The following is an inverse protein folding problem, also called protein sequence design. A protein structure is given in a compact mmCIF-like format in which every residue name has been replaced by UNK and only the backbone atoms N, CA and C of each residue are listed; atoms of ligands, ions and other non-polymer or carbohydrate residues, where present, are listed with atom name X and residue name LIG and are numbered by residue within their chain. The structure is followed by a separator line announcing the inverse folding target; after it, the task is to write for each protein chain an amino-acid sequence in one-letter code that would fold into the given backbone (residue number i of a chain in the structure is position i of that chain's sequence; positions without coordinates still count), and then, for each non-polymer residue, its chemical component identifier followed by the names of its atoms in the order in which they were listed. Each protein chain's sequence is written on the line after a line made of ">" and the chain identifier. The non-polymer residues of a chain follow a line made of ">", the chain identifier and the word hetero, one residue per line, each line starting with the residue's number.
data_IF_493030041088
#
_entry.id   IF_493030041088
#
_cell.length_a   1.000
_cell.length_b   1.000
_cell.length_c   1.000
_cell.angle_alpha   90.00
_cell.angle_beta   90.00
_cell.angle_gamma   90.00
#
_symmetry.space_group_name_H-M   'P 1'
#
loop_
_entity.id
_entity.type
_entity.pdbx_description
1 polymer ?
#
# COMPACT_ATOMS: atom_id res chain seq x y z
N UNK A 1 15.02 3.76 -12.83
CA UNK A 1 15.06 2.63 -13.64
C UNK A 1 13.86 3.48 -15.13
N UNK A 2 12.46 3.44 -14.48
CA UNK A 2 11.51 3.87 -15.37
C UNK A 2 11.68 4.90 -16.06
N UNK A 3 11.69 6.02 -15.00
CA UNK A 3 12.11 7.30 -15.24
C UNK A 3 13.09 7.96 -15.79
N UNK A 4 14.63 7.24 -16.17
CA UNK A 4 15.27 7.16 -16.95
C UNK A 4 15.26 6.44 -18.01
N UNK A 5 14.67 5.34 -18.04
CA UNK A 5 13.93 4.48 -19.39
C UNK A 5 13.04 6.25 -20.72
N UNK A 6 12.16 6.39 -19.48
CA UNK A 6 11.41 6.85 -20.18
C UNK A 6 12.11 8.56 -20.59
N UNK A 7 13.41 8.93 -20.11
CA UNK A 7 14.37 9.82 -20.36
C UNK A 7 14.97 9.56 -21.68
N UNK A 8 15.98 8.13 -21.35
CA UNK A 8 16.36 8.07 -22.58
C UNK A 8 15.67 7.55 -23.66
N UNK A 9 14.48 7.14 -24.03
CA UNK A 9 13.53 6.58 -24.91
C UNK A 9 13.38 7.70 -25.77
N UNK A 10 12.68 8.93 -25.36
CA UNK A 10 12.05 10.37 -25.61
C UNK A 10 10.30 9.87 -25.64
N UNK A 11 10.21 8.41 -25.33
CA UNK A 11 8.49 7.93 -25.44
C UNK A 11 7.74 8.79 -24.56
N UNK A 12 6.18 9.13 -25.11
CA UNK A 12 4.94 9.72 -24.54
C UNK A 12 5.05 9.15 -23.14
N UNK A 13 4.42 9.50 -22.32
CA UNK A 13 4.64 9.40 -20.49
C UNK A 13 3.89 7.87 -20.44
N UNK A 14 2.89 7.62 -21.39
CA UNK A 14 1.94 6.54 -21.68
C UNK A 14 2.84 5.08 -22.25
N UNK A 15 3.73 5.55 -23.03
CA UNK A 15 4.24 4.50 -23.52
C UNK A 15 5.27 3.90 -22.41
N UNK A 16 5.89 4.95 -22.13
CA UNK A 16 7.07 4.47 -20.98
C UNK A 16 6.70 3.68 -19.88
N UNK A 17 5.19 4.17 -19.26
CA UNK A 17 4.40 3.20 -18.32
C UNK A 17 4.47 1.94 -18.94
N UNK A 18 3.90 1.55 -20.07
CA UNK A 18 3.66 0.19 -20.63
C UNK A 18 5.25 -0.36 -20.93
N UNK A 19 5.75 0.26 -20.92
CA UNK A 19 7.31 -0.26 -20.92
C UNK A 19 8.03 -0.59 -19.86
N UNK A 20 7.40 0.10 -18.59
CA UNK A 20 7.79 -0.28 -17.51
C UNK A 20 7.37 -2.02 -16.99
N UNK A 21 6.24 -2.02 -17.63
CA UNK A 21 5.45 -3.21 -16.78
C UNK A 21 6.41 -4.41 -16.95
N UNK A 22 7.35 -4.86 -17.68
CA UNK A 22 7.89 -6.18 -17.63
C UNK A 22 9.09 -6.34 -17.09
N UNK A 23 9.75 -5.44 -16.65
CA UNK A 23 10.79 -4.81 -15.94
C UNK A 23 10.45 -4.77 -14.32
N UNK A 24 9.35 -4.20 -13.89
CA UNK A 24 8.26 -4.45 -12.94
C UNK A 24 8.46 -6.11 -12.37
N UNK A 25 7.55 -6.60 -13.33
CA UNK A 25 7.57 -7.96 -12.86
C UNK A 25 8.98 -8.99 -12.64
N UNK A 26 9.86 -8.46 -13.47
CA UNK A 26 11.63 -8.89 -13.28
C UNK A 26 11.79 -8.50 -12.23
N UNK A 27 11.66 -7.01 -11.12
CA UNK A 27 12.23 -7.15 -9.90
C UNK A 27 11.24 -7.20 -9.00
N UNK A 28 10.32 -7.61 -9.16
CA UNK A 28 9.30 -8.37 -8.02
C UNK A 28 9.67 -9.74 -7.95
N UNK A 29 10.30 -10.73 -9.14
CA UNK A 29 10.91 -11.85 -8.97
C UNK A 29 12.20 -11.89 -8.01
N UNK A 30 13.16 -10.59 -8.67
CA UNK A 30 14.67 -10.49 -7.73
C UNK A 30 14.57 -10.11 -6.42
N UNK A 31 13.81 -9.28 -5.75
CA UNK A 31 12.76 -9.42 -4.06
C UNK A 31 12.32 -9.92 -3.78
N UNK A 32 11.79 -10.96 -4.48
CA UNK A 32 11.39 -12.42 -3.96
C UNK A 32 12.51 -13.57 -3.68
N UNK A 33 13.68 -13.39 -4.70
CA UNK A 33 15.05 -14.21 -4.54
C UNK A 33 15.61 -13.69 -3.38
N UNK A 34 15.86 -12.34 -3.52
CA UNK A 34 16.41 -11.39 -1.83
C UNK A 34 15.43 -12.12 -0.73
N UNK A 35 14.43 -12.17 -0.69
CA UNK A 35 13.60 -12.92 0.63
C UNK A 35 13.83 -14.32 0.65
N UNK A 36 14.26 -15.26 -0.07
CA UNK A 36 14.69 -16.29 -0.07
C UNK A 36 15.90 -17.06 0.50
N UNK A 37 16.85 -16.50 -0.01
CA UNK A 37 18.05 -15.81 0.07
C UNK A 37 18.34 -15.15 1.41
N UNK A 38 17.34 -14.30 1.93
CA UNK A 38 17.38 -13.90 3.50
C UNK A 38 17.04 -15.06 4.30
N UNK A 39 16.27 -16.17 4.05
CA UNK A 39 15.88 -16.91 4.98
C UNK A 39 16.86 -17.86 5.43
N UNK A 40 18.25 -17.61 4.87
CA UNK A 40 19.15 -18.66 5.10
C UNK A 40 19.78 -17.79 6.18
N UNK A 41 19.89 -16.81 6.51
CA UNK A 41 20.62 -15.51 7.35
C UNK A 41 19.72 -15.79 8.81
N UNK A 42 18.29 -16.30 8.55
CA UNK A 42 17.06 -15.94 10.03
C UNK A 42 17.62 -16.98 10.93
N UNK A 43 17.99 -18.23 10.47
CA UNK A 43 18.54 -19.38 11.11
C UNK A 43 19.57 -18.94 12.51
N UNK A 44 20.27 -17.69 12.02
CA UNK A 44 21.81 -16.88 12.58
C UNK A 44 20.82 -16.24 13.65
N UNK A 45 19.65 -15.20 13.35
CA UNK A 45 18.75 -14.40 14.19
C UNK A 45 18.62 -15.54 14.82
N UNK A 46 17.65 -16.60 15.05
CA UNK A 46 17.20 -17.33 15.69
C UNK A 46 18.22 -17.77 16.81
N UNK A 47 18.98 -17.99 16.64
CA UNK A 47 19.96 -18.74 17.20
C UNK A 47 20.84 -17.64 18.40
N UNK A 48 21.07 -16.17 17.72
CA UNK A 48 21.21 -14.94 18.80
C UNK A 48 19.99 -14.55 19.49
N UNK A 49 18.87 -15.06 19.54
CA UNK A 49 17.44 -14.88 19.52
C UNK A 49 17.07 -15.68 20.70
N UNK A 50 17.38 -17.42 21.30
CA UNK A 50 17.72 -18.12 22.06
C UNK A 50 19.07 -17.46 23.06
N UNK A 51 19.58 -17.06 22.76
CA UNK A 51 20.81 -16.75 23.48
C UNK A 51 20.19 -15.14 24.40
N UNK A 52 19.45 -14.35 24.08
CA UNK A 52 18.61 -13.53 24.18
C UNK A 52 19.71 -11.80 24.29
N UNK A 53 20.75 -12.12 23.17
CA UNK A 53 21.57 -10.95 22.53
C UNK A 53 20.69 -10.43 22.26
N UNK A 54 20.50 -8.82 22.64
CA UNK A 54 19.68 -7.92 21.58
C UNK A 54 20.88 -6.93 21.14
N UNK A 55 21.96 -6.84 21.80
CA UNK A 55 23.21 -6.17 20.69
C UNK A 55 23.27 -6.97 19.53
N UNK A 56 23.27 -8.81 19.71
CA UNK A 56 23.89 -8.96 18.23
C UNK A 56 22.49 -9.18 17.42
N UNK A 57 21.13 -9.53 17.57
CA UNK A 57 20.04 -9.38 17.14
C UNK A 57 20.18 -8.23 16.12
N UNK A 58 20.51 -6.59 16.77
CA UNK A 58 20.68 -5.75 16.57
C UNK A 58 21.15 -5.47 15.01
N UNK A 59 22.37 -6.26 15.61
CA UNK A 59 23.58 -5.87 14.46
C UNK A 59 23.23 -6.58 13.50
N UNK A 60 22.57 -8.31 13.50
CA UNK A 60 22.68 -8.65 12.33
C UNK A 60 21.28 -8.02 11.28
N UNK A 61 20.09 -7.78 12.09
CA UNK A 61 19.33 -6.64 11.20
C UNK A 61 19.90 -5.86 10.58
N UNK A 62 21.10 -4.79 11.40
CA UNK A 62 21.42 -3.69 10.54
C UNK A 62 22.32 -4.44 9.49
N UNK A 63 22.88 -5.28 9.93
CA UNK A 63 24.32 -5.81 8.59
C UNK A 63 23.13 -6.35 8.02
N UNK A 64 22.23 -7.10 7.76
CA UNK A 64 21.23 -7.64 6.51
C UNK A 64 20.67 -6.58 5.76
N UNK A 65 20.02 -5.43 6.51
CA UNK A 65 20.04 -4.46 5.46
C UNK A 65 20.51 -3.67 5.10
N UNK A 66 21.88 -3.52 5.40
CA UNK A 66 22.81 -2.83 4.97
C UNK A 66 23.46 -3.48 3.51
N UNK A 67 23.60 -4.98 3.15
CA UNK A 67 23.59 -5.59 2.51
C UNK A 67 22.41 -5.71 1.66
N UNK A 68 21.32 -5.81 2.32
CA UNK A 68 20.25 -5.37 1.09
C UNK A 68 20.11 -4.11 0.34
N UNK A 69 20.15 -3.36 1.01
CA UNK A 69 19.82 -2.11 0.30
C UNK A 69 21.46 -1.31 -0.13
N UNK A 70 22.50 -2.33 -0.13
CA UNK A 70 23.50 -1.80 -0.98
C UNK A 70 23.62 -2.99 -1.95
N UNK A 71 23.28 -3.92 -1.80
CA UNK A 71 22.99 -5.16 -3.25
C UNK A 71 21.90 -4.84 -4.38
N UNK A 72 21.03 -3.82 -4.03
CA UNK A 72 19.58 -3.60 -4.69
C UNK A 72 20.79 -1.91 -5.00
N UNK A 73 21.04 -1.29 -4.22
CA UNK A 73 21.29 0.24 -5.04
C UNK A 73 22.37 -0.15 -5.53
N UNK A 74 23.49 -1.04 -5.95
CA UNK A 74 24.04 -1.79 -6.93
C UNK A 74 23.42 -2.26 -7.82
N UNK A 75 22.10 -2.83 -8.22
CA UNK A 75 21.81 -3.30 -8.84
C UNK A 75 20.83 -2.61 -9.78
N UNK A 76 19.98 -1.63 -8.94
CA UNK A 76 19.33 -0.40 -9.28
C UNK A 76 20.55 0.57 -10.41
N UNK A 77 21.59 0.53 -9.34
CA UNK A 77 22.75 1.59 -10.62
C UNK A 77 23.16 1.15 -11.81
N UNK A 78 23.69 -0.43 -11.38
CA UNK A 78 23.90 -1.06 -12.69
C UNK A 78 22.93 -1.12 -13.81
N UNK A 79 21.81 -1.51 -13.69
CA UNK A 79 20.54 -1.37 -14.27
C UNK A 79 20.15 0.30 -14.86
N UNK A 80 20.53 0.78 -14.53
CA UNK A 80 20.17 2.27 -14.82
C UNK A 80 21.52 3.02 -15.67
N UNK A 81 22.90 2.31 -15.50
CA UNK A 81 23.67 2.83 -16.09
C UNK A 81 24.39 2.50 -17.04
N UNK A 82 24.29 1.19 -17.04
CA UNK A 82 24.74 -0.43 -18.14
C UNK A 82 23.98 -1.04 -18.85
N UNK A 83 22.48 -1.15 -18.87
CA UNK A 83 21.28 -1.51 -19.07
C UNK A 83 20.54 -1.08 -20.18
N UNK A 84 21.00 0.41 -19.96
CA UNK A 84 20.46 1.28 -20.73
C UNK A 84 20.18 0.74 -22.57
N UNK A 85 21.16 0.34 -23.05
CA UNK A 85 20.55 -0.10 -24.66
C UNK A 85 20.32 -1.65 -25.09
N UNK A 86 20.45 -2.70 -23.96
CA UNK A 86 19.92 -3.64 -24.01
C UNK A 86 18.22 -3.56 -23.46
N UNK A 87 17.92 -2.64 -22.71
CA UNK A 87 16.70 -2.37 -22.17
C UNK A 87 16.14 -1.80 -23.59
N UNK A 88 16.74 -1.04 -24.00
CA UNK A 88 15.72 0.00 -25.61
C UNK A 88 15.85 -1.27 -26.39
N UNK A 89 16.68 -1.80 -26.59
CA UNK A 89 16.75 -3.00 -27.58
C UNK A 89 15.79 -4.23 -27.27
N UNK A 90 15.63 -4.57 -26.02
CA UNK A 90 14.49 -5.72 -25.88
C UNK A 90 12.98 -5.34 -25.64
N UNK A 91 12.87 -3.93 -25.75
CA UNK A 91 11.60 -3.03 -25.90
C UNK A 91 11.12 -3.40 -27.50
N UNK A 92 12.05 -3.00 -28.26
CA UNK A 92 12.20 -2.46 -29.70
C UNK A 92 12.44 -4.05 -30.45
N UNK A 93 12.37 -5.18 -29.50
CA UNK A 93 12.33 -6.68 -29.95
C UNK A 93 11.13 -7.35 -29.63
N UNK A 94 10.25 -6.26 -28.75
CA UNK A 94 8.61 -6.91 -28.33
C UNK A 94 7.90 -6.45 -29.59
N UNK A 95 6.87 -7.64 -30.09
CA UNK A 95 6.33 -6.96 -31.21
C UNK A 95 4.72 -5.96 -30.61
N UNK A 96 4.57 -5.20 -31.82
CA UNK A 96 3.32 -3.79 -31.70
C UNK A 96 2.32 -4.33 -31.30
N UNK A 97 1.80 -5.23 -31.36
CA UNK A 97 0.43 -5.84 -30.29
C UNK A 97 1.29 -5.57 -29.16
N UNK A 98 2.18 -6.63 -28.25
CA UNK A 98 2.34 -6.63 -27.11
C UNK A 98 2.62 -5.17 -25.96
N UNK A 99 3.58 -4.47 -26.84
CA UNK A 99 3.97 -2.68 -26.55
C UNK A 99 2.32 -1.79 -26.57
N UNK A 100 1.60 -2.13 -27.62
CA UNK A 100 -0.20 -1.63 -27.45
C UNK A 100 -0.48 -1.80 -26.26
N UNK A 101 -0.71 -3.04 -26.09
CA UNK A 101 -1.51 -3.84 -24.52
C UNK A 101 -1.07 -3.48 -23.67
N UNK A 102 0.46 -3.65 -23.65
CA UNK A 102 1.02 -2.66 -22.38
C UNK A 102 0.91 -1.34 -21.92
N UNK A 103 0.86 -0.56 -23.36
CA UNK A 103 0.49 1.08 -23.09
C UNK A 103 -0.91 1.14 -22.54
N UNK A 104 -2.15 0.33 -23.08
CA UNK A 104 -3.44 0.49 -22.60
C UNK A 104 -3.45 -0.15 -20.83
N UNK A 105 -2.46 -1.39 -20.75
CA UNK A 105 -2.83 -1.59 -19.25
C UNK A 105 -1.82 -0.49 -18.60
N UNK A 106 -0.68 0.46 -18.50
CA UNK A 106 0.01 1.30 -17.91
C UNK A 106 -1.30 2.66 -17.95
N UNK A 107 -1.99 2.75 -18.62
CA UNK A 107 -3.31 3.98 -18.84
C UNK A 107 -4.28 3.24 -17.26
N UNK A 108 -4.54 2.16 -17.60
CA UNK A 108 -5.19 1.92 -16.16
C UNK A 108 -4.59 1.61 -15.02
N UNK A 109 -3.75 1.39 -15.06
CA UNK A 109 -2.35 0.92 -13.98
C UNK A 109 -3.05 2.20 -12.53
N UNK A 110 -3.16 3.26 -12.94
CA UNK A 110 -3.77 4.60 -11.66
C UNK A 110 -5.24 4.08 -11.34
N UNK A 111 -6.19 3.26 -12.13
CA UNK A 111 -7.14 3.16 -11.35
C UNK A 111 -8.03 1.85 -10.81
N UNK A 112 -6.50 0.97 -11.31
CA UNK A 112 -5.88 -0.73 -10.35
C UNK A 112 -5.55 -0.02 -8.90
N UNK A 113 -5.07 0.92 -9.01
CA UNK A 113 -4.01 1.50 -7.89
C UNK A 113 -5.18 1.73 -6.58
N UNK A 114 -6.22 2.61 -7.39
CA UNK A 114 -7.11 3.03 -6.50
C UNK A 114 -8.05 2.32 -6.06
N UNK A 115 -8.45 1.14 -7.13
CA UNK A 115 -9.72 -0.24 -6.67
C UNK A 115 -8.90 -0.86 -5.41
N UNK A 116 -7.06 -1.49 -5.56
CA UNK A 116 -7.10 -1.53 -4.67
C UNK A 116 -6.61 -1.30 -3.03
N UNK A 117 -6.82 0.17 -2.86
CA UNK A 117 -7.04 0.83 -1.85
C UNK A 117 -8.35 0.87 -1.36
N UNK A 118 -9.27 0.86 -2.32
CA UNK A 118 -10.48 1.10 -2.01
C UNK A 118 -11.11 -0.37 -1.55
N UNK A 119 -10.28 -1.79 -2.40
CA UNK A 119 -10.62 -3.02 -1.55
C UNK A 119 -10.18 -2.98 0.29
N UNK A 120 -9.27 -2.46 0.30
CA UNK A 120 -8.73 -2.88 1.71
C UNK A 120 -8.84 -1.63 2.75
N UNK A 121 -9.79 -0.83 2.02
CA UNK A 121 -10.50 0.20 3.05
C UNK A 121 -12.00 -0.10 3.30
N UNK A 122 -12.63 -0.04 2.32
CA UNK A 122 -14.31 -0.93 2.34
C UNK A 122 -14.56 -1.56 3.14
N UNK A 123 -15.19 -1.04 4.13
CA UNK A 123 -16.20 -1.94 4.47
C UNK A 123 -17.63 -1.83 4.21
N UNK A 124 -18.66 -2.47 4.56
CA UNK A 124 -20.00 -2.52 4.00
C UNK A 124 -20.48 -1.22 4.99
N UNK A 125 -20.65 -1.18 5.85
CA UNK A 125 -20.94 0.25 6.80
C UNK A 125 -20.84 1.56 6.24
N UNK A 126 -19.54 1.81 5.41
CA UNK A 126 -18.94 2.79 5.02
C UNK A 126 -19.37 2.90 3.47
N UNK A 127 -19.97 2.14 2.66
CA UNK A 127 -20.16 2.26 1.14
C UNK A 127 -20.71 3.39 1.19
N UNK A 128 -22.26 4.07 1.97
CA UNK A 128 -22.30 5.16 1.49
C UNK A 128 -21.71 6.16 1.64
N UNK A 129 -20.73 6.30 2.16
CA UNK A 129 -19.91 7.75 2.01
C UNK A 129 -18.97 7.50 0.91
N UNK A 130 -18.47 6.69 0.50
CA UNK A 130 -17.84 6.12 -0.61
C UNK A 130 -18.94 6.52 -1.89
N UNK A 131 -20.28 6.30 -2.16
CA UNK A 131 -21.03 6.87 -3.30
C UNK A 131 -21.40 8.19 -3.55
N UNK A 132 -21.34 8.64 -2.17
CA UNK A 132 -21.58 9.98 -1.45
C UNK A 132 -20.50 10.94 -2.18
N UNK A 133 -19.44 10.53 -2.49
CA UNK A 133 -18.25 11.13 -2.52
C UNK A 133 -18.23 10.68 -4.02
N UNK A 134 -18.47 9.89 -4.03
CA UNK A 134 -18.39 9.38 -5.76
C UNK A 134 -18.72 10.31 -6.77
N UNK A 135 -20.62 10.33 -6.15
CA UNK A 135 -21.29 11.87 -6.94
C UNK A 135 -20.85 13.15 -6.94
N UNK A 136 -20.52 13.47 -5.97
CA UNK A 136 -19.23 14.89 -5.77
C UNK A 136 -18.30 14.53 -6.67
N UNK A 137 -17.71 13.67 -6.32
CA UNK A 137 -16.64 13.70 -7.66
C UNK A 137 -16.95 14.48 -8.81
N UNK A 138 -17.80 13.95 -9.64
CA UNK A 138 -18.36 13.35 -10.51
C UNK A 138 -19.23 14.74 -11.47
N UNK A 139 -20.29 15.05 -10.41
CA UNK A 139 -20.73 16.14 -10.55
C UNK A 139 -20.43 17.91 -10.16
N UNK A 140 -19.21 17.97 -9.51
CA UNK A 140 -18.72 18.85 -8.95
C UNK A 140 -17.06 19.44 -9.91
N UNK A 141 -17.30 20.13 -10.54
CA UNK A 141 -15.72 20.26 -11.42
C UNK A 141 -14.95 21.42 -10.25
N UNK A 142 -14.57 20.05 -9.77
CA UNK A 142 -13.32 20.67 -8.75
C UNK A 142 -12.02 20.89 -9.67
N UNK A 143 -11.37 21.98 -9.52
CA UNK A 143 -9.89 21.78 -10.40
C UNK A 143 -8.79 21.66 -9.35
N UNK A 144 -9.15 20.78 -8.24
CA UNK A 144 -8.17 20.46 -7.34
C UNK A 144 -8.74 19.30 -6.53
N UNK A 145 -8.35 17.88 -6.41
CA UNK A 145 -8.17 17.36 -4.90
C UNK A 145 -8.65 17.42 -4.05
N UNK A 146 -7.94 18.33 -3.54
CA UNK A 146 -7.89 18.90 -2.05
C UNK A 146 -9.10 19.22 -1.39
N UNK A 147 -10.31 19.80 -1.90
CA UNK A 147 -11.69 19.99 -1.17
C UNK A 147 -12.44 18.59 -1.10
N UNK A 148 -12.18 17.67 -1.99
CA UNK A 148 -12.89 16.63 -1.85
C UNK A 148 -12.22 15.83 -0.64
N UNK A 149 -11.09 15.90 -0.11
CA UNK A 149 -10.03 15.30 0.35
C UNK A 149 -10.77 16.24 1.88
N UNK A 150 -10.48 17.15 1.88
CA UNK A 150 -10.79 18.17 2.95
C UNK A 150 -12.67 18.08 3.44
N UNK A 151 -13.69 17.77 2.82
CA UNK A 151 -14.48 17.44 3.22
C UNK A 151 -14.82 15.86 3.48
N UNK A 152 -14.13 14.72 2.63
CA UNK A 152 -14.21 13.31 3.31
C UNK A 152 -13.53 13.48 5.10
N UNK A 153 -12.51 14.60 5.30
CA UNK A 153 -12.30 14.40 6.25
C UNK A 153 -13.08 14.95 7.38
N UNK A 154 -13.58 15.79 7.19
CA UNK A 154 -14.88 16.58 7.86
C UNK A 154 -16.02 15.45 8.39
N UNK A 155 -16.27 15.08 7.28
CA UNK A 155 -17.34 13.83 7.01
C UNK A 155 -16.83 12.27 8.45
N UNK A 156 -15.55 12.31 7.91
CA UNK A 156 -14.69 11.27 9.00
C UNK A 156 -14.76 11.44 10.55
N UNK A 157 -14.30 12.65 10.84
CA UNK A 157 -14.35 13.62 12.00
C UNK A 157 -15.51 13.39 12.95
N UNK A 158 -16.49 13.64 12.08
CA UNK A 158 -18.02 13.89 12.56
C UNK A 158 -18.40 12.39 12.83
N UNK A 159 -18.49 11.54 12.12
CA UNK A 159 -18.79 10.04 12.52
C UNK A 159 -17.41 9.66 13.11
N UNK A 160 -16.75 9.94 13.34
CA UNK A 160 -15.56 9.31 14.52
C UNK A 160 -16.25 9.92 16.08
N UNK A 161 -16.15 11.57 16.20
CA UNK A 161 -16.54 12.10 17.89
C UNK A 161 -17.88 11.82 18.16
N UNK A 162 -19.30 11.35 17.02
CA UNK A 162 -20.52 10.59 17.41
C UNK A 162 -20.31 9.07 17.78
N UNK A 163 -19.26 8.08 16.95
CA UNK A 163 -18.99 6.80 17.39
C UNK A 163 -18.56 6.79 19.13
N UNK A 164 -17.37 7.89 19.37
CA UNK A 164 -17.46 7.94 20.43
C UNK A 164 -18.31 8.34 21.61
N UNK A 165 -18.87 9.66 21.53
CA UNK A 165 -19.78 9.79 22.43
C UNK A 165 -20.86 8.69 22.23
N UNK A 166 -21.37 8.09 21.40
CA UNK A 166 -22.25 6.71 21.54
C UNK A 166 -21.72 5.41 22.46
N UNK A 167 -19.96 5.19 22.56
CA UNK A 167 -19.69 4.21 23.49
C UNK A 167 -19.63 4.67 24.62
N UNK A 168 -19.62 6.06 24.85
CA UNK A 168 -19.58 6.51 26.54
C UNK A 168 -21.05 6.79 26.53
N UNK A 169 -21.83 6.95 26.32
CA UNK A 169 -23.62 6.52 26.17
C UNK A 169 -23.73 5.21 26.58
N UNK A 170 -23.22 4.34 25.93
CA UNK A 170 -23.61 2.46 26.03
C UNK A 170 -22.76 2.17 27.34
N UNK A 171 -21.38 3.25 27.18
CA UNK A 171 -21.23 2.47 28.83
C UNK A 171 -21.57 2.75 29.91
N UNK A 172 -21.86 4.50 29.75
CA UNK A 172 -22.81 5.01 31.11
C UNK A 172 -24.19 3.94 31.47
N UNK A 173 -24.59 3.75 30.41
CA UNK A 173 -26.13 3.18 30.27
C UNK A 173 -25.65 1.50 31.13
N UNK A 174 -24.49 0.99 30.48
CA UNK A 174 -24.81 -0.65 31.33
C UNK A 174 -23.93 -0.42 32.46
N UNK A 175 -23.44 0.45 33.19
CA UNK A 175 -22.80 0.71 34.20
C UNK A 175 -24.33 1.31 35.58
N UNK A 176 -25.33 1.78 34.73
CA UNK A 176 -26.30 2.47 35.73
C UNK A 176 -27.34 1.33 35.68
N UNK A 177 -27.07 0.32 34.82
CA UNK A 177 -28.22 -1.55 34.88
C UNK A 177 -27.67 -1.67 35.74
N UNK A 178 -25.98 -1.89 36.18
CA UNK A 178 -25.66 -2.81 37.21
C UNK A 178 -25.54 -2.62 38.35
N UNK A 179 -26.23 -0.95 38.62
CA UNK A 179 -26.38 -0.44 39.83
C UNK A 179 -27.83 -0.15 40.46
N UNK A 180 -28.50 -0.66 39.41
CA UNK A 180 -30.17 -0.85 39.52
C UNK A 180 -30.84 -1.82 39.61
N UNK A 181 -29.84 -2.94 39.41
CA UNK A 181 -30.77 -4.72 39.40
C UNK A 181 -30.61 -5.12 41.01
N UNK A 182 -30.11 -4.53 42.38
CA UNK A 182 -30.15 -5.26 43.09
C UNK A 182 -31.05 -4.57 44.29
N UNK A 183 -32.15 -5.02 44.00
CA UNK A 183 -33.60 -5.01 44.70
C UNK A 183 -34.86 -4.71 44.52
N UNK A 184 -35.45 -5.74 44.30
CA UNK A 184 -37.23 -6.07 44.72
C UNK A 184 -37.36 -7.24 44.60
N UNK A 185 -36.56 -8.21 45.47
CA UNK A 185 -37.21 -9.77 45.97
C UNK A 185 -38.22 -9.35 46.92
N UNK A 186 -39.41 -8.88 47.09
CA UNK A 186 -40.30 -9.28 48.29
C UNK A 186 -41.53 -8.84 47.56
N UNK A 187 -41.88 -9.85 47.14
CA UNK A 187 -43.31 -10.54 46.75
C UNK A 187 -43.70 -11.43 47.86
N UNK A 188 -43.61 -12.30 49.19
CA UNK A 188 -43.38 -12.91 50.09
C UNK A 188 -45.28 -13.12 50.50
N UNK A 189 -46.25 -14.07 49.88
CA UNK A 189 -47.21 -14.41 50.84
C UNK A 189 -48.21 -14.04 49.73
#
# INVERSE_FOLDING_TARGET
>A
MGTVLAHTTGASPEAALGLCLPFSFLGQYVILFYYSAFSFFMGKADKAAAEADTKALARINYTTMAIVSLSYGLLAFLCTYVAQQPMISFVNALPEVITHGLEVAGNILPAVGFAMLLRVMMKAKYAPYFIAGFLMACFCTMPNLLPVALLGAIFALIDFFSAKQRKEEIAEALANADVNGGGNSNVGI
#
